data_IF_228605915935
#
_entry.id   IF_228605915935
#
_cell.length_a   1.000
_cell.length_b   1.000
_cell.length_c   1.000
_cell.angle_alpha   90.00
_cell.angle_beta   90.00
_cell.angle_gamma   90.00
#
_symmetry.space_group_name_H-M   'P 1'
#
loop_
_entity.id
_entity.type
_entity.pdbx_description
1 polymer ?
#
# COMPACT_ATOMS: atom_id res chain seq x y z
N UNK A 1 21.35 -13.59 -31.88
CA UNK A 1 20.88 -12.38 -31.76
C UNK A 1 21.22 -12.82 -30.17
N UNK A 2 21.81 -11.24 -29.21
CA UNK A 2 21.71 -11.37 -28.31
C UNK A 2 20.40 -10.80 -27.63
N UNK A 3 19.90 -11.11 -26.02
CA UNK A 3 19.26 -10.82 -25.50
C UNK A 3 19.59 -9.41 -25.12
N UNK A 4 18.81 -8.10 -25.40
CA UNK A 4 18.82 -6.84 -24.61
C UNK A 4 18.06 -7.21 -23.51
N UNK A 5 18.86 -6.49 -22.24
CA UNK A 5 18.25 -6.89 -20.77
C UNK A 5 18.11 -5.13 -20.83
N UNK A 6 16.94 -4.83 -20.11
CA UNK A 6 16.98 -3.37 -20.21
C UNK A 6 16.52 -2.92 -18.21
N UNK A 7 16.76 -2.20 -17.85
CA UNK A 7 16.68 -2.07 -16.28
C UNK A 7 15.53 -2.12 -15.64
N UNK A 8 14.29 -2.54 -14.97
CA UNK A 8 13.30 -2.79 -14.58
C UNK A 8 12.96 -2.24 -13.35
N UNK A 9 11.68 -1.75 -13.16
CA UNK A 9 11.66 -0.81 -11.98
C UNK A 9 10.95 -1.82 -11.07
N UNK A 10 11.97 -2.29 -10.24
CA UNK A 10 11.76 -3.16 -8.78
C UNK A 10 11.24 -3.16 -8.13
N UNK A 11 10.65 -2.25 -7.81
CA UNK A 11 9.61 -1.80 -7.13
C UNK A 11 8.24 -1.83 -7.18
N UNK A 12 7.93 -1.32 -8.63
CA UNK A 12 6.83 -0.87 -9.46
C UNK A 12 6.31 -3.01 -9.53
N UNK A 13 7.36 -3.40 -9.66
CA UNK A 13 7.29 -5.64 -10.61
C UNK A 13 6.73 -5.91 -8.99
N UNK A 14 7.02 -5.34 -8.22
CA UNK A 14 6.44 -5.76 -6.64
C UNK A 14 5.25 -5.60 -6.44
N UNK A 15 5.07 -4.10 -7.05
CA UNK A 15 3.28 -3.40 -6.53
C UNK A 15 2.70 -4.47 -7.27
N UNK A 16 2.44 -5.06 -8.83
CA UNK A 16 1.98 -5.46 -9.29
C UNK A 16 1.63 -6.98 -8.94
N UNK A 17 2.99 -7.61 -8.79
CA UNK A 17 2.90 -8.92 -8.01
C UNK A 17 1.88 -8.92 -7.21
N UNK A 18 1.73 -7.75 -5.81
CA UNK A 18 0.96 -7.98 -4.33
C UNK A 18 -0.17 -7.71 -5.55
N UNK A 19 -0.61 -6.99 -6.65
CA UNK A 19 -1.47 -6.53 -6.89
C UNK A 19 -2.45 -7.87 -7.63
N UNK A 20 -1.53 -8.41 -8.61
CA UNK A 20 -1.89 -9.92 -8.77
C UNK A 20 -2.57 -10.89 -7.89
N UNK A 21 -1.96 -10.87 -6.94
CA UNK A 21 -2.10 -11.94 -5.36
C UNK A 21 -3.67 -11.54 -4.87
N UNK A 22 -3.99 -10.22 -5.04
CA UNK A 22 -5.16 -9.17 -4.51
C UNK A 22 -6.41 -9.94 -5.35
N UNK A 23 -6.29 -9.70 -6.96
CA UNK A 23 -6.89 -9.95 -8.14
C UNK A 23 -7.00 -11.61 -7.76
N UNK A 24 -6.13 -12.69 -7.45
CA UNK A 24 -6.56 -14.06 -7.40
C UNK A 24 -7.46 -14.34 -5.97
N UNK A 25 -6.60 -13.42 -5.03
CA UNK A 25 -7.71 -13.88 -3.81
C UNK A 25 -9.45 -13.51 -4.29
N UNK A 26 -10.01 -12.67 -4.97
CA UNK A 26 -10.91 -11.80 -4.86
C UNK A 26 -11.87 -13.04 -5.64
N UNK A 27 -11.04 -14.16 -6.29
CA UNK A 27 -11.95 -15.47 -6.90
C UNK A 27 -12.30 -16.38 -5.53
N UNK A 28 -12.05 -15.94 -4.52
CA UNK A 28 -12.37 -17.17 -3.42
C UNK A 28 -12.79 -16.27 -2.23
N UNK A 29 -12.85 -14.82 -1.67
CA UNK A 29 -13.34 -14.14 -1.07
C UNK A 29 -13.71 -13.12 -1.70
N UNK A 30 -14.70 -12.65 -1.39
CA UNK A 30 -15.76 -11.18 -1.87
C UNK A 30 -15.24 -10.42 -1.21
N UNK A 31 -14.61 -8.94 -1.38
CA UNK A 31 -14.17 -7.62 -0.57
C UNK A 31 -15.58 -7.00 -0.04
N UNK A 32 -16.41 -7.09 -0.69
CA UNK A 32 -17.57 -6.69 -0.49
C UNK A 32 -18.56 -6.69 1.47
N UNK A 33 -18.35 -7.96 1.63
CA UNK A 33 -18.89 -8.28 2.78
C UNK A 33 -18.09 -9.10 3.78
N UNK A 34 -16.98 -9.95 3.86
CA UNK A 34 -16.47 -11.12 4.12
C UNK A 34 -15.41 -10.51 4.89
N UNK A 35 -15.53 -9.77 5.62
CA UNK A 35 -14.64 -9.00 6.63
C UNK A 35 -14.08 -10.02 7.88
N UNK A 36 -14.89 -11.24 8.17
CA UNK A 36 -14.31 -12.09 8.68
C UNK A 36 -13.85 -13.22 8.35
N UNK A 37 -13.72 -13.27 7.28
CA UNK A 37 -12.96 -14.04 6.23
C UNK A 37 -11.36 -14.17 6.40
N UNK A 38 -10.36 -15.37 7.46
CA UNK A 38 -9.23 -14.93 7.50
C UNK A 38 -8.52 -15.99 7.33
N UNK A 39 -7.17 -16.02 6.45
CA UNK A 39 -6.57 -16.91 6.29
C UNK A 39 -4.90 -16.67 5.86
N UNK A 40 -4.30 -17.66 6.08
CA UNK A 40 -2.54 -17.70 6.34
C UNK A 40 -2.44 -16.18 4.61
N UNK A 41 -2.82 -16.91 3.70
CA UNK A 41 -2.57 -16.26 2.43
C UNK A 41 -2.86 -14.27 2.78
N UNK A 42 -4.49 -14.13 2.88
CA UNK A 42 -4.91 -13.17 3.37
C UNK A 42 -4.06 -12.38 4.25
N UNK A 43 -3.32 -13.26 5.53
CA UNK A 43 -2.26 -12.43 6.42
C UNK A 43 -0.92 -12.36 5.55
N UNK A 44 -1.03 -13.25 4.70
CA UNK A 44 1.01 -12.70 4.09
C UNK A 44 0.52 -11.65 2.88
N UNK A 45 -0.69 -11.55 2.31
CA UNK A 45 -0.71 -10.22 1.81
C UNK A 45 -0.91 -9.22 2.30
N UNK A 46 -1.25 -8.64 2.95
CA UNK A 46 -1.47 -8.38 4.02
C UNK A 46 -0.46 -7.42 4.97
N UNK A 47 0.86 -8.15 5.06
CA UNK A 47 1.79 -7.74 5.77
C UNK A 47 2.76 -7.51 4.89
N UNK A 48 2.74 -8.03 3.64
CA UNK A 48 3.39 -7.32 2.64
C UNK A 48 3.07 -6.32 1.84
N UNK A 49 1.72 -6.01 1.89
CA UNK A 49 1.30 -4.78 1.47
C UNK A 49 1.72 -4.00 2.18
N UNK A 50 1.44 -3.68 3.99
CA UNK A 50 1.73 -3.20 4.74
C UNK A 50 3.16 -2.43 4.81
N UNK A 51 4.15 -4.08 4.92
CA UNK A 51 5.79 -3.13 4.66
C UNK A 51 5.64 -2.07 3.63
N UNK A 52 5.71 -2.18 2.30
CA UNK A 52 6.07 -1.37 1.50
C UNK A 52 5.30 -0.35 2.00
N UNK A 53 4.00 0.19 2.10
CA UNK A 53 3.45 1.30 2.23
C UNK A 53 4.22 2.01 3.99
N UNK A 54 4.60 1.04 4.53
CA UNK A 54 5.79 1.70 6.07
C UNK A 54 7.17 2.04 5.36
N UNK A 55 7.68 1.68 4.63
CA UNK A 55 8.67 1.62 3.80
C UNK A 55 8.73 3.21 3.20
N UNK A 56 7.98 3.01 2.22
CA UNK A 56 7.30 4.25 1.28
C UNK A 56 7.21 5.67 2.78
N UNK A 57 6.26 5.53 3.63
CA UNK A 57 6.16 6.17 4.19
C UNK A 57 7.54 7.20 4.78
N UNK A 58 8.21 6.10 5.95
CA UNK A 58 9.32 6.44 5.97
C UNK A 58 10.40 7.67 5.31
N UNK A 59 10.18 7.12 3.75
CA UNK A 59 11.45 7.65 3.17
C UNK A 59 10.67 9.11 2.58
N UNK A 60 9.16 9.15 2.58
CA UNK A 60 8.70 10.15 2.60
C UNK A 60 8.89 11.26 3.30
N UNK A 61 8.44 10.66 4.82
CA UNK A 61 9.42 11.79 5.96
C UNK A 61 10.73 11.73 5.53
N UNK A 62 11.90 11.05 5.42
CA UNK A 62 13.02 11.44 5.51
C UNK A 62 13.41 12.58 4.23
N UNK A 63 12.35 12.68 3.10
CA UNK A 63 12.50 13.65 2.05
C UNK A 63 11.88 14.68 2.28
N UNK A 64 11.08 14.65 3.89
CA UNK A 64 10.52 16.28 4.22
C UNK A 64 11.07 16.87 5.07
N UNK A 65 11.73 15.97 6.05
CA UNK A 65 12.65 16.09 7.21
C UNK A 65 13.99 15.05 7.05
N UNK A 66 15.31 15.19 6.39
CA UNK A 66 16.43 14.75 6.16
C UNK A 66 16.45 13.68 7.61
N UNK A 67 16.24 14.83 8.98
CA UNK A 67 16.74 14.46 10.61
C UNK A 67 15.47 13.44 11.36
N UNK A 68 14.23 13.20 10.11
CA UNK A 68 13.43 12.35 10.34
C UNK A 68 13.51 11.48 11.56
N UNK A 69 13.19 10.39 12.23
CA UNK A 69 13.18 9.93 13.27
C UNK A 69 12.09 8.92 13.28
N UNK A 70 11.21 9.70 12.48
CA UNK A 70 9.64 8.77 12.60
C UNK A 70 9.74 7.21 12.17
N UNK A 71 9.50 6.20 12.90
CA UNK A 71 9.73 4.78 12.95
C UNK A 71 8.62 3.71 13.51
N UNK A 72 7.52 4.78 13.74
CA UNK A 72 6.00 3.87 14.07
C UNK A 72 5.02 4.68 13.22
N UNK A 73 3.90 4.17 13.14
CA UNK A 73 2.88 4.67 11.99
C UNK A 73 2.27 6.17 12.71
N UNK A 74 2.13 6.21 13.90
CA UNK A 74 1.43 7.44 14.22
C UNK A 74 2.50 8.68 13.84
N UNK A 75 3.70 8.30 14.02
CA UNK A 75 4.86 9.57 13.65
C UNK A 75 5.00 9.74 12.48
N UNK A 76 5.06 9.19 11.75
CA UNK A 76 5.08 9.39 9.57
C UNK A 76 3.72 9.79 9.51
N UNK A 77 2.39 9.22 9.60
CA UNK A 77 1.38 9.34 10.06
C UNK A 77 1.14 11.64 9.92
N UNK A 78 1.64 11.66 11.31
CA UNK A 78 2.24 12.66 11.72
C UNK A 78 2.34 13.71 10.52
N UNK A 79 3.94 13.47 10.58
CA UNK A 79 4.42 14.11 9.83
C UNK A 79 4.42 14.22 8.59
N UNK A 80 3.50 13.33 7.41
CA UNK A 80 3.02 13.47 6.24
C UNK A 80 2.04 13.91 5.94
N UNK A 81 0.95 14.02 6.99
CA UNK A 81 -0.32 14.82 6.87
C UNK A 81 -0.14 16.51 7.75
N UNK A 82 0.97 16.41 8.43
CA UNK A 82 1.37 18.25 8.78
C UNK A 82 1.93 18.62 7.41
N UNK A 83 2.53 17.87 6.62
CA UNK A 83 3.34 18.56 5.03
C UNK A 83 2.09 18.51 4.55
N UNK A 84 1.48 17.05 4.03
CA UNK A 84 0.61 17.05 2.81
C UNK A 84 -0.97 17.12 3.74
N UNK A 85 -1.83 18.18 4.23
CA UNK A 85 -3.47 18.48 4.74
C UNK A 85 -4.18 17.63 4.19
N UNK A 86 -3.97 17.80 2.88
CA UNK A 86 -4.89 17.19 2.08
C UNK A 86 -5.04 15.87 1.92
N UNK A 87 -4.19 15.22 1.56
CA UNK A 87 -3.59 13.39 1.75
C UNK A 87 -4.77 12.25 2.65
N UNK A 88 -5.37 13.20 3.73
CA UNK A 88 -6.51 12.82 4.34
C UNK A 88 -7.78 12.89 3.61
N UNK A 89 -7.62 13.84 2.52
CA UNK A 89 -8.93 13.60 1.80
C UNK A 89 -9.14 12.88 0.47
N UNK A 90 -8.10 12.00 0.67
CA UNK A 90 -7.40 11.15 -0.44
C UNK A 90 -8.87 10.34 -0.38
N UNK A 91 -9.25 9.93 -1.35
CA UNK A 91 -10.27 8.79 -2.13
C UNK A 91 -10.07 7.38 -2.89
N UNK A 92 -9.72 5.98 -2.55
CA UNK A 92 -9.50 5.46 -3.54
C UNK A 92 -10.61 4.52 -3.63
N UNK A 93 -10.71 4.71 -5.26
CA UNK A 93 -12.03 3.83 -6.18
C UNK A 93 -11.62 2.43 -6.50
N UNK A 94 -12.01 1.70 -5.66
CA UNK A 94 -11.89 0.14 -6.06
C UNK A 94 -13.40 -0.41 -7.04
N UNK A 95 -14.10 0.28 -7.84
CA UNK A 95 -15.09 -0.02 -8.53
C UNK A 95 -15.33 -1.69 -8.67
N UNK A 96 -14.18 -2.25 -9.21
CA UNK A 96 -14.78 -3.69 -9.32
C UNK A 96 -15.09 -4.34 -8.17
N UNK A 97 -14.53 -3.87 -7.00
CA UNK A 97 -14.86 -4.34 -5.79
C UNK A 97 -16.66 -3.26 -4.85
N UNK A 98 -16.72 -2.70 -5.71
CA UNK A 98 -17.83 -1.65 -5.29
C UNK A 98 -17.16 -0.79 -4.20
N UNK A 99 -15.93 -1.12 -3.83
CA UNK A 99 -15.64 0.05 -2.97
C UNK A 99 -15.10 1.65 -3.02
N UNK A 100 -15.27 2.03 -1.95
CA UNK A 100 -14.75 3.34 -2.29
C UNK A 100 -13.93 3.61 -0.66
N UNK A 101 -12.25 3.72 -0.57
CA UNK A 101 -11.70 3.75 0.66
C UNK A 101 -11.36 5.27 1.19
N UNK A 102 -11.24 6.00 1.96
CA UNK A 102 -10.32 6.50 2.58
C UNK A 102 -8.80 6.37 3.56
N UNK A 103 -7.85 6.15 2.71
CA UNK A 103 -6.96 4.95 3.38
C UNK A 103 -6.54 6.18 4.75
N UNK A 104 -6.47 7.24 4.73
CA UNK A 104 -5.57 7.65 5.34
C UNK A 104 -7.15 8.92 6.99
N UNK A 105 -7.91 8.41 6.31
CA UNK A 105 -9.22 8.92 7.39
C UNK A 105 -9.06 8.03 8.22
N UNK A 106 -9.54 8.84 9.87
CA UNK A 106 -9.24 8.48 11.18
C UNK A 106 -10.61 7.30 11.52
#
# INVERSE_FOLDING_TARGET
>A
MGIQRVETPIHWNYFLAIEDDLEKLSRYVDFSRNDEAFSIEIARLFLSACSEVDVVLKQICKSLNHDSTAASINQYFQEVTDAYPEIIDFEVLMPKHGLTLHPLED
#
